data_IF_311274755558
#
_entry.id   IF_311274755558
#
_cell.length_a   1.000
_cell.length_b   1.000
_cell.length_c   1.000
_cell.angle_alpha   90.00
_cell.angle_beta   90.00
_cell.angle_gamma   90.00
#
_symmetry.space_group_name_H-M   'P 1'
#
loop_
_entity.id
_entity.type
_entity.pdbx_description
1 polymer ?
#
# COMPACT_ATOMS: atom_id res chain seq x y z
N UNK A 1 9.52 -10.24 7.16
CA UNK A 1 8.40 -9.34 7.39
C UNK A 1 8.17 -9.99 8.97
N UNK A 2 8.17 -11.13 9.34
CA UNK A 2 8.57 -11.49 10.94
C UNK A 2 9.28 -11.25 11.47
N UNK A 3 10.70 -10.87 11.64
CA UNK A 3 11.30 -9.93 12.30
C UNK A 3 11.08 -8.78 12.61
N UNK A 4 10.56 -7.89 11.42
CA UNK A 4 9.89 -6.50 12.18
C UNK A 4 8.71 -6.79 12.75
N UNK A 5 7.82 -7.62 12.70
CA UNK A 5 6.38 -7.55 13.59
C UNK A 5 6.31 -8.33 15.39
N UNK A 6 7.81 -9.04 15.13
CA UNK A 6 8.24 -9.51 16.32
C UNK A 6 9.13 -7.96 17.20
N UNK A 7 9.68 -7.72 16.24
CA UNK A 7 10.36 -6.24 17.01
C UNK A 7 9.55 -5.33 17.55
N UNK A 8 8.42 -4.58 16.68
CA UNK A 8 7.46 -3.74 16.75
C UNK A 8 6.78 -4.41 17.72
N UNK A 9 5.85 -5.62 17.70
CA UNK A 9 5.31 -6.08 19.11
C UNK A 9 5.89 -5.98 20.69
N UNK A 10 7.04 -6.48 20.26
CA UNK A 10 8.05 -6.28 21.85
C UNK A 10 8.41 -5.09 22.05
N UNK A 11 8.91 -4.79 21.55
CA UNK A 11 9.55 -3.44 21.35
C UNK A 11 8.76 -2.39 21.71
N UNK A 12 7.59 -2.29 21.39
CA UNK A 12 6.35 -1.22 21.75
C UNK A 12 5.79 -1.59 23.45
N UNK A 13 6.17 -2.01 23.72
CA UNK A 13 5.90 -2.72 25.38
C UNK A 13 6.82 -1.89 26.38
N UNK A 14 7.93 -1.93 25.65
CA UNK A 14 9.20 -1.40 26.54
C UNK A 14 9.99 0.11 26.14
N UNK A 15 9.03 0.69 25.34
CA UNK A 15 8.77 2.21 24.90
C UNK A 15 9.06 3.21 26.40
N UNK A 16 9.72 4.14 26.56
CA UNK A 16 9.91 5.33 27.35
C UNK A 16 8.35 5.45 27.56
N UNK A 17 7.73 6.21 28.76
CA UNK A 17 6.70 6.66 28.79
C UNK A 17 6.61 8.41 27.83
N UNK A 18 7.76 8.97 27.55
CA UNK A 18 7.61 10.19 26.62
C UNK A 18 7.45 9.84 25.28
N UNK A 19 7.63 8.45 24.76
CA UNK A 19 7.74 8.43 23.20
C UNK A 19 5.85 7.50 23.45
N UNK A 20 5.19 7.45 24.52
CA UNK A 20 4.07 6.91 24.09
C UNK A 20 2.86 7.92 23.90
N UNK A 21 2.26 8.13 22.84
CA UNK A 21 1.27 9.03 22.52
C UNK A 21 0.10 8.75 23.52
N UNK A 22 -1.12 10.35 23.21
CA UNK A 22 -2.35 9.59 23.88
C UNK A 22 -3.53 9.26 22.65
N UNK A 23 -3.97 8.45 23.33
CA UNK A 23 -5.31 7.87 22.42
C UNK A 23 -6.02 8.75 22.31
N UNK A 24 -6.11 9.75 21.21
CA UNK A 24 -7.08 11.00 21.01
C UNK A 24 -8.39 10.72 20.15
N UNK A 25 -9.78 10.67 20.76
CA UNK A 25 -10.83 10.57 20.07
C UNK A 25 -11.61 9.09 19.97
N UNK A 26 -12.95 9.09 19.62
CA UNK A 26 -13.41 7.61 19.80
C UNK A 26 -12.53 6.72 18.75
N UNK A 27 -12.45 5.07 19.59
CA UNK A 27 -11.55 4.47 18.59
C UNK A 27 -12.37 3.64 17.26
N UNK A 28 -13.54 4.58 17.14
CA UNK A 28 -14.27 3.75 15.81
C UNK A 28 -14.48 5.07 14.83
N UNK A 29 -14.35 6.41 15.06
CA UNK A 29 -15.11 7.20 14.07
C UNK A 29 -13.74 8.04 14.54
N UNK A 30 -12.98 8.83 13.26
CA UNK A 30 -12.21 9.78 13.75
C UNK A 30 -12.09 10.75 12.15
N UNK A 31 -11.93 11.63 12.31
CA UNK A 31 -11.96 12.69 10.93
C UNK A 31 -10.78 11.98 9.60
N UNK A 32 -10.16 11.49 10.46
CA UNK A 32 -9.05 10.61 8.87
C UNK A 32 -9.52 8.81 8.66
N UNK A 33 -10.75 9.14 8.84
CA UNK A 33 -11.54 7.88 8.31
C UNK A 33 -10.97 7.41 6.68
N UNK A 34 -11.17 8.66 5.98
CA UNK A 34 -11.14 8.32 4.78
C UNK A 34 -9.81 8.03 4.13
N UNK A 35 -8.73 9.16 4.43
CA UNK A 35 -7.09 8.90 4.58
C UNK A 35 -6.61 7.35 4.92
N UNK A 36 -7.65 6.73 6.18
CA UNK A 36 -7.50 5.49 6.50
C UNK A 36 -8.03 3.76 5.03
N UNK A 37 -9.08 4.22 4.70
CA UNK A 37 -9.43 3.88 3.45
C UNK A 37 -8.48 3.44 2.54
N UNK A 38 -8.18 4.89 2.13
CA UNK A 38 -6.83 5.19 1.19
C UNK A 38 -5.58 4.10 1.14
N UNK A 39 -4.88 4.44 2.38
CA UNK A 39 -3.92 3.99 3.14
C UNK A 39 -3.91 2.07 3.11
N UNK A 40 -5.02 1.68 3.60
CA UNK A 40 -5.42 0.21 3.51
C UNK A 40 -5.47 -0.27 2.52
N UNK A 41 -6.46 0.57 1.42
CA UNK A 41 -6.83 -0.09 0.26
C UNK A 41 -5.43 -0.44 -0.26
N UNK A 42 -4.28 0.80 -0.40
CA UNK A 42 -3.07 0.78 -0.73
C UNK A 42 -2.14 -0.72 -0.13
N UNK A 43 -2.24 -0.73 1.00
CA UNK A 43 -1.35 -2.10 1.48
C UNK A 43 -2.21 -3.22 1.21
N UNK A 44 -3.31 -3.41 0.66
CA UNK A 44 -3.98 -5.04 -0.24
C UNK A 44 -3.62 -4.84 -1.37
N UNK A 45 -3.32 -3.73 -2.04
CA UNK A 45 -3.07 -4.25 -3.36
C UNK A 45 -2.24 -4.63 -4.28
N UNK A 46 -2.50 -6.23 -4.70
CA UNK A 46 -1.67 -7.61 -5.14
C UNK A 46 -2.32 -7.40 -6.65
N UNK A 47 -3.80 -6.80 -6.86
CA UNK A 47 -3.46 -7.07 -8.50
C UNK A 47 -2.79 -6.98 -9.73
N UNK A 48 -2.11 -6.35 -9.54
CA UNK A 48 -0.89 -6.14 -10.90
C UNK A 48 -0.13 -7.57 -10.91
N UNK A 49 0.22 -7.62 -9.65
CA UNK A 49 0.84 -8.88 -9.68
C UNK A 49 0.32 -10.45 -9.70
N UNK A 50 -0.78 -10.54 -9.95
CA UNK A 50 -1.42 -11.71 -10.10
C UNK A 50 -1.75 -12.88 -11.11
N UNK A 51 -1.76 -11.69 -12.65
CA UNK A 51 -1.55 -12.85 -13.57
C UNK A 51 -0.12 -13.22 -12.94
N UNK A 52 1.06 -12.65 -13.08
CA UNK A 52 2.50 -13.82 -12.64
C UNK A 52 2.76 -14.77 -11.95
N UNK A 53 1.66 -14.43 -10.73
CA UNK A 53 1.54 -15.59 -9.77
C UNK A 53 0.76 -16.79 -10.20
N UNK A 54 -0.22 -16.32 -10.94
CA UNK A 54 -1.44 -17.41 -11.76
C UNK A 54 -0.02 -18.46 -12.53
N UNK A 55 0.46 -17.32 -13.58
CA UNK A 55 1.53 -18.16 -14.57
C UNK A 55 2.46 -19.04 -13.76
N UNK A 56 2.76 -18.86 -12.66
CA UNK A 56 4.03 -19.82 -11.67
C UNK A 56 3.29 -20.54 -10.92
N UNK A 57 1.99 -20.64 -10.89
CA UNK A 57 1.60 -21.96 -10.58
C UNK A 57 1.95 -23.29 -10.99
N UNK A 58 2.22 -24.26 -10.26
CA UNK A 58 2.87 -25.43 -11.38
C UNK A 58 1.20 -26.22 -11.62
N UNK A 59 0.49 -25.98 -11.24
CA UNK A 59 -0.81 -26.41 -12.24
C UNK A 59 -1.73 -25.01 -11.33
N UNK A 60 -1.64 -24.17 -13.01
CA UNK A 60 -2.64 -23.04 -12.70
C UNK A 60 -4.22 -23.69 -13.10
N UNK A 61 -5.05 -23.56 -11.58
CA UNK A 61 -6.44 -23.61 -12.03
C UNK A 61 -7.05 -22.51 -11.15
N UNK A 62 -8.12 -22.00 -11.45
CA UNK A 62 -9.11 -21.31 -10.87
C UNK A 62 -9.39 -21.35 -9.45
N UNK A 63 -9.46 -22.57 -9.08
CA UNK A 63 -9.85 -23.07 -7.44
C UNK A 63 -8.57 -23.37 -6.62
N UNK A 64 -7.27 -23.02 -7.48
CA UNK A 64 -6.01 -23.40 -6.97
C UNK A 64 -5.48 -21.90 -6.67
N UNK A 65 -5.86 -21.10 -7.34
CA UNK A 65 -5.49 -19.30 -7.12
C UNK A 65 -6.06 -19.00 -6.10
N UNK A 66 -7.79 -18.73 -6.62
CA UNK A 66 -8.47 -18.59 -5.17
C UNK A 66 -8.13 -19.12 -3.95
N UNK A 67 -7.76 -20.41 -3.54
CA UNK A 67 -7.21 -21.07 -2.44
C UNK A 67 -6.04 -19.95 -2.38
N UNK A 68 -4.98 -19.83 -2.80
CA UNK A 68 -3.58 -18.99 -2.55
C UNK A 68 -4.15 -17.94 -1.94
N UNK A 69 -4.98 -17.24 -3.27
CA UNK A 69 -5.22 -15.43 -2.34
C UNK A 69 -6.02 -15.68 -1.07
N UNK A 70 -7.21 -16.28 -0.90
CA UNK A 70 -7.51 -15.95 0.08
C UNK A 70 -6.35 -16.43 1.11
N UNK A 71 -5.59 -17.92 1.13
CA UNK A 71 -4.72 -17.60 2.28
C UNK A 71 -3.80 -16.78 2.62
N UNK A 72 -3.22 -16.63 1.10
CA UNK A 72 -2.01 -15.03 1.68
C UNK A 72 -3.11 -13.82 2.19
N UNK A 73 -3.90 -13.85 1.90
CA UNK A 73 -4.49 -12.25 2.16
C UNK A 73 -5.07 -12.55 3.64
N UNK A 74 -5.55 -13.75 3.84
CA UNK A 74 -5.87 -13.43 5.19
C UNK A 74 -4.90 -13.83 6.49
N UNK A 75 -3.64 -14.30 6.16
CA UNK A 75 -2.72 -14.15 6.46
C UNK A 75 -1.66 -12.77 6.68
N UNK A 76 -1.61 -12.34 5.76
CA UNK A 76 -1.28 -10.83 5.29
C UNK A 76 -2.27 -9.51 6.32
N UNK A 77 -3.56 -10.22 6.07
CA UNK A 77 -4.57 -9.61 7.24
C UNK A 77 -4.46 -9.50 8.31
N UNK A 78 -3.63 -11.03 9.08
CA UNK A 78 -4.00 -10.89 10.41
C UNK A 78 -2.24 -10.52 11.03
N UNK A 79 -1.38 -10.54 10.32
CA UNK A 79 0.12 -9.59 9.96
C UNK A 79 -0.22 -7.80 10.48
N UNK A 80 -1.01 -7.39 9.38
CA UNK A 80 -1.31 -5.71 9.44
C UNK A 80 -1.72 -5.46 10.72
N UNK A 81 -3.28 -6.51 11.09
CA UNK A 81 -3.41 -6.13 12.19
C UNK A 81 -2.66 -6.22 13.25
N UNK A 82 -1.96 -6.99 13.59
CA UNK A 82 -1.02 -7.43 14.64
C UNK A 82 0.13 -6.30 14.80
N UNK A 83 0.53 -5.78 13.98
CA UNK A 83 1.11 -4.69 13.99
C UNK A 83 0.57 -3.16 13.75
N UNK A 84 -0.58 -3.17 13.29
CA UNK A 84 -1.66 -1.60 13.89
C UNK A 84 -1.94 -1.24 14.43
N UNK A 85 -2.54 -2.39 15.70
CA UNK A 85 -2.86 -2.58 16.93
C UNK A 85 -1.70 -2.59 18.43
N UNK A 86 -0.41 -2.95 17.75
CA UNK A 86 0.48 -2.56 18.58
C UNK A 86 1.40 -1.72 18.73
N UNK A 87 1.23 -0.95 17.21
CA UNK A 87 1.76 0.52 16.77
C UNK A 87 0.81 1.70 17.53
N UNK A 88 -0.70 1.53 17.14
CA UNK A 88 -1.39 2.29 17.80
C UNK A 88 -1.87 2.60 19.14
N UNK A 89 -1.51 1.34 19.90
CA UNK A 89 -1.87 1.36 21.31
C UNK A 89 -0.67 1.96 22.06
N UNK A 90 0.65 2.09 21.21
CA UNK A 90 1.69 2.28 21.78
C UNK A 90 1.85 3.82 21.98
N UNK A 91 1.39 3.90 20.29
CA UNK A 91 2.11 5.83 20.53
C UNK A 91 0.76 6.65 19.99
N UNK A 92 -0.30 6.12 19.58
CA UNK A 92 -1.33 7.32 19.59
C UNK A 92 -0.98 8.20 19.07
N UNK A 93 -1.99 9.25 18.58
CA UNK A 93 -1.54 10.52 18.14
C UNK A 93 -0.06 10.63 17.41
N UNK A 94 0.90 10.51 18.34
CA UNK A 94 2.42 10.72 17.72
C UNK A 94 3.11 9.95 16.74
N UNK A 95 2.37 8.77 16.49
CA UNK A 95 2.67 7.34 15.45
C UNK A 95 2.94 8.73 14.03
N UNK A 96 3.95 8.34 13.98
CA UNK A 96 4.84 8.29 12.46
C UNK A 96 4.67 7.48 11.30
N UNK A 97 4.31 8.21 10.01
CA UNK A 97 4.21 7.19 8.79
C UNK A 97 4.51 5.55 8.60
N UNK A 98 6.02 6.00 9.24
CA UNK A 98 7.12 4.71 9.07
C UNK A 98 6.99 4.22 10.96
N UNK A 99 6.11 3.32 11.35
CA UNK A 99 6.65 3.32 12.79
C UNK A 99 8.15 2.63 13.17
N UNK A 100 8.90 2.08 12.63
CA UNK A 100 10.23 2.38 12.92
C UNK A 100 10.75 3.34 12.95
N UNK A 101 10.76 4.73 12.82
CA UNK A 101 11.10 5.40 13.15
C UNK A 101 10.41 6.45 14.54
N UNK A 102 9.37 5.99 14.98
CA UNK A 102 9.29 6.31 16.62
C UNK A 102 9.98 5.82 17.69
N UNK A 103 10.87 4.59 17.52
CA UNK A 103 11.78 4.30 18.14
C UNK A 103 13.07 4.53 18.35
N UNK A 104 13.77 4.82 19.11
CA UNK A 104 14.75 5.44 19.52
C UNK A 104 16.31 4.92 18.68
N UNK A 105 17.09 5.50 18.28
CA UNK A 105 18.28 4.95 17.56
C UNK A 105 19.11 4.09 17.80
N UNK A 106 19.30 3.83 19.39
CA UNK A 106 20.42 3.39 19.95
C UNK A 106 19.75 1.88 19.81
N UNK A 107 18.22 1.43 20.06
CA UNK A 107 18.13 0.00 19.57
C UNK A 107 18.34 -1.23 19.07
N UNK A 108 19.35 -1.81 19.27
CA UNK A 108 19.77 -3.00 17.91
C UNK A 108 18.80 -3.45 17.38
N UNK A 109 17.69 -4.07 18.41
CA UNK A 109 16.62 -4.88 17.68
C UNK A 109 16.25 -4.11 16.68
N UNK A 110 15.95 -3.00 17.04
CA UNK A 110 15.51 -1.94 16.13
C UNK A 110 15.73 -1.59 14.81
N UNK A 111 17.40 -1.60 14.90
CA UNK A 111 18.17 -1.24 13.65
C UNK A 111 18.21 -2.37 12.94
N UNK A 112 17.84 -3.75 13.67
CA UNK A 112 17.76 -4.60 12.44
C UNK A 112 16.69 -4.91 11.96
N UNK A 113 15.47 -4.60 12.64
CA UNK A 113 14.44 -4.79 11.80
C UNK A 113 14.40 -3.60 10.51
N UNK A 114 15.36 -2.53 11.05
CA UNK A 114 15.24 -1.40 9.55
C UNK A 114 16.27 -1.89 9.25
N UNK A 115 17.15 -2.44 8.92
CA UNK A 115 17.97 -2.92 8.11
C UNK A 115 17.20 -4.52 7.07
N UNK A 116 16.32 -5.35 7.83
CA UNK A 116 15.36 -6.12 6.90
C UNK A 116 14.70 -5.11 6.23
N UNK A 117 13.72 -4.65 6.78
CA UNK A 117 12.94 -3.52 6.18
C UNK A 117 13.40 -2.81 4.66
N UNK A 118 14.83 -2.10 4.88
CA UNK A 118 15.85 -1.85 3.64
C UNK A 118 15.90 -2.94 2.38
N UNK A 119 16.28 -4.13 3.26
CA UNK A 119 16.53 -5.42 2.37
C UNK A 119 15.51 -5.83 1.88
N UNK A 120 14.24 -6.21 2.08
CA UNK A 120 13.00 -6.21 1.89
C UNK A 120 12.64 -5.69 0.54
N UNK A 121 13.04 -3.74 0.59
CA UNK A 121 12.80 -2.96 -0.18
C UNK A 121 13.24 -3.07 -1.37
N UNK A 122 14.92 -3.11 -0.98
CA UNK A 122 15.90 -3.56 -2.34
C UNK A 122 15.65 -4.96 -3.35
N UNK A 123 15.05 -6.14 -2.74
CA UNK A 123 14.74 -7.44 -3.61
C UNK A 123 13.04 -6.96 -3.92
N UNK A 124 12.37 -5.94 -3.42
CA UNK A 124 10.67 -5.98 -4.08
C UNK A 124 11.43 -4.84 -5.05
N UNK A 125 12.15 -3.69 -5.02
CA UNK A 125 12.23 -2.74 -6.27
C UNK A 125 12.46 -3.85 -7.87
N UNK A 126 13.37 -4.66 -7.99
CA UNK A 126 13.14 -5.28 -9.04
C UNK A 126 12.18 -6.32 -9.74
N UNK A 127 11.28 -6.72 -8.93
CA UNK A 127 10.06 -7.84 -9.27
C UNK A 127 9.08 -6.23 -9.51
N UNK A 128 8.74 -4.93 -9.24
CA UNK A 128 7.74 -4.21 -9.09
C UNK A 128 8.26 -3.14 -10.34
N UNK A 129 9.78 -3.37 -11.03
CA UNK A 129 10.19 -2.55 -12.11
C UNK A 129 10.04 -3.66 -13.47
N UNK A 130 10.05 -4.77 -12.74
CA UNK A 130 9.15 -5.94 -13.77
C UNK A 130 8.16 -5.69 -14.30
N UNK A 131 7.48 -5.55 -13.42
CA UNK A 131 5.67 -5.83 -13.75
C UNK A 131 5.62 -4.37 -13.99
N UNK A 132 5.75 -3.51 -13.82
CA UNK A 132 5.65 -2.10 -14.36
C UNK A 132 5.68 -2.01 -16.15
N UNK A 133 7.34 -2.72 -16.45
CA UNK A 133 7.83 -3.00 -17.49
C UNK A 133 6.75 -3.58 -18.61
N UNK A 134 6.95 -4.63 -17.93
CA UNK A 134 5.23 -6.01 -18.77
C UNK A 134 4.54 -5.05 -18.80
N UNK A 135 3.87 -4.33 -18.27
CA UNK A 135 2.39 -3.39 -18.38
C UNK A 135 2.72 -2.21 -19.18
N UNK A 136 3.68 -1.96 -19.61
CA UNK A 136 3.99 -0.93 -20.57
C UNK A 136 4.61 -1.75 -21.82
N UNK A 137 5.46 -2.59 -21.88
CA UNK A 137 5.39 -3.54 -23.30
C UNK A 137 4.28 -3.75 -24.16
N UNK A 138 3.23 -4.56 -23.06
CA UNK A 138 1.58 -4.83 -23.22
C UNK A 138 0.79 -3.79 -23.65
N UNK A 139 0.90 -2.75 -22.94
CA UNK A 139 0.02 -1.30 -23.45
C UNK A 139 0.64 -0.77 -24.62
N UNK A 140 2.07 -0.29 -24.97
CA UNK A 140 2.52 0.46 -26.33
C UNK A 140 3.02 -0.58 -27.47
N UNK A 141 3.65 -1.84 -27.05
CA UNK A 141 4.34 -2.38 -28.09
C UNK A 141 3.76 -4.35 -27.66
N UNK A 142 2.38 -4.48 -27.75
CA UNK A 142 2.40 -5.48 -28.02
C UNK A 142 2.80 -6.62 -28.80
N UNK A 143 2.46 -6.34 -29.79
CA UNK A 143 3.20 -7.86 -30.70
C UNK A 143 4.65 -7.30 -31.32
N UNK A 144 5.66 -6.33 -30.64
CA UNK A 144 6.80 -6.06 -30.88
C UNK A 144 7.86 -6.71 -29.99
N UNK A 145 8.82 -7.64 -30.63
CA UNK A 145 9.93 -8.58 -29.96
C UNK A 145 10.48 -7.23 -28.76
N UNK A 146 11.28 -8.58 -28.05
CA UNK A 146 12.18 -7.86 -27.04
C UNK A 146 13.40 -7.44 -27.48
N UNK A 147 13.87 -5.64 -27.50
CA UNK A 147 14.75 -4.67 -27.44
C UNK A 147 15.20 -4.28 -26.21
N UNK A 148 16.37 -4.25 -26.45
CA UNK A 148 17.70 -3.58 -25.39
C UNK A 148 17.33 -2.23 -24.63
N UNK A 149 17.17 -1.57 -25.84
CA UNK A 149 17.08 -0.47 -25.91
C UNK A 149 16.05 0.18 -24.74
N UNK A 150 14.85 -0.38 -25.12
CA UNK A 150 13.63 -0.05 -24.65
C UNK A 150 13.52 -0.80 -23.02
N UNK A 151 14.09 -1.57 -23.05
CA UNK A 151 14.60 -2.45 -21.31
C UNK A 151 15.29 -1.26 -20.71
N UNK A 152 16.03 -0.86 -21.43
CA UNK A 152 17.31 0.01 -20.54
C UNK A 152 16.11 1.43 -20.02
N UNK A 153 15.64 2.05 -21.28
CA UNK A 153 14.82 3.05 -21.20
C UNK A 153 13.44 3.03 -20.72
N UNK A 154 13.06 2.20 -20.29
CA UNK A 154 11.72 2.27 -19.24
C UNK A 154 12.54 1.60 -17.82
N UNK A 155 13.46 0.97 -17.34
CA UNK A 155 14.19 0.21 -16.00
C UNK A 155 14.99 1.79 -15.52
N UNK A 156 15.58 2.66 -16.48
CA UNK A 156 15.96 3.86 -15.75
C UNK A 156 14.96 4.86 -15.37
N UNK A 157 14.24 5.07 -16.44
CA UNK A 157 12.94 6.19 -16.01
C UNK A 157 12.30 5.93 -14.83
N UNK A 158 11.89 4.25 -14.40
CA UNK A 158 11.47 3.92 -13.34
C UNK A 158 11.99 4.13 -11.69
N UNK A 159 13.16 3.96 -11.88
CA UNK A 159 14.63 4.01 -11.12
C UNK A 159 14.57 5.91 -10.77
N UNK A 160 14.75 6.82 -11.89
CA UNK A 160 14.96 7.51 -11.71
C UNK A 160 13.56 8.17 -11.13
N UNK A 161 12.23 7.71 -11.55
CA UNK A 161 11.29 9.10 -11.38
C UNK A 161 10.95 8.43 -9.32
N UNK A 162 11.14 7.18 -8.87
CA UNK A 162 10.82 7.02 -7.50
C UNK A 162 12.00 7.03 -7.28
N UNK A 163 13.40 7.10 -7.62
CA UNK A 163 14.37 8.67 -6.30
C UNK A 163 13.82 10.11 -6.51
N UNK A 164 12.81 10.21 -7.84
CA UNK A 164 12.69 11.92 -7.69
C UNK A 164 11.67 11.99 -6.30
N UNK A 165 10.82 11.01 -6.78
CA UNK A 165 9.49 10.95 -5.44
C UNK A 165 10.74 10.80 -3.98
N UNK A 166 11.21 9.99 -3.71
CA UNK A 166 12.02 9.58 -2.26
C UNK A 166 12.60 10.94 -1.82
N UNK A 167 13.43 11.74 -2.86
CA UNK A 167 13.86 13.19 -2.76
C UNK A 167 13.02 13.91 -2.17
N UNK A 168 12.07 14.11 -3.06
CA UNK A 168 10.64 15.38 -2.41
C UNK A 168 10.16 15.25 -1.38
N UNK A 169 9.77 13.71 -1.10
CA UNK A 169 8.72 13.33 0.10
C UNK A 169 9.59 13.11 1.57
N UNK A 170 9.32 13.33 2.71
CA UNK A 170 9.54 13.04 3.80
C UNK A 170 8.81 12.05 4.53
N UNK A 171 7.70 12.29 4.09
CA UNK A 171 6.17 11.43 4.60
C UNK A 171 5.67 10.87 3.77
N UNK A 172 6.19 9.23 4.68
CA UNK A 172 5.47 8.08 3.66
C UNK A 172 4.00 7.85 3.49
N UNK A 173 3.39 8.51 4.86
CA UNK A 173 2.05 8.35 5.59
C UNK A 173 1.24 9.15 4.04
N UNK A 174 1.50 10.14 3.79
CA UNK A 174 0.72 11.60 2.86
C UNK A 174 1.15 10.53 1.54
N UNK A 175 2.30 9.92 1.46
CA UNK A 175 2.33 9.73 -0.62
C UNK A 175 1.30 7.99 -0.80
N UNK A 176 1.51 7.27 0.46
CA UNK A 176 0.36 6.01 0.46
C UNK A 176 -0.93 6.52 0.09
N UNK A 177 -0.94 7.34 1.39
CA UNK A 177 -2.50 8.03 1.33
C UNK A 177 -3.03 8.19 -0.25
N UNK A 178 -2.38 9.18 -0.97
CA UNK A 178 -2.20 9.49 -2.10
C UNK A 178 -2.37 8.24 -3.54
N UNK A 179 -1.52 7.65 -3.35
CA UNK A 179 -1.94 6.18 -4.42
C UNK A 179 -2.55 5.36 -3.99
N UNK A 180 -3.22 5.13 -2.21
CA UNK A 180 -4.32 4.53 -2.09
C UNK A 180 -5.85 4.81 -2.53
N UNK A 181 -5.14 6.65 -2.26
CA UNK A 181 -7.01 7.31 -3.13
C UNK A 181 -6.92 7.03 -4.37
N UNK A 182 -5.92 6.84 -4.91
CA UNK A 182 -6.19 7.31 -6.69
C UNK A 182 -5.68 5.80 -7.06
N UNK A 183 -4.93 4.91 -7.48
CA UNK A 183 -4.23 3.92 -7.88
C UNK A 183 -5.50 2.55 -7.50
N UNK A 184 -5.20 2.07 -5.96
CA UNK A 184 -5.55 1.00 -5.65
C UNK A 184 -7.41 1.39 -6.15
N UNK A 185 -8.07 2.48 -5.32
CA UNK A 185 -9.43 2.58 -5.68
C UNK A 185 -9.73 2.30 -7.05
N UNK A 186 -9.09 2.82 -7.76
CA UNK A 186 -9.38 2.77 -9.16
C UNK A 186 -9.17 1.33 -9.42
N UNK A 187 -8.64 0.69 -9.50
CA UNK A 187 -8.03 -1.18 -9.13
C UNK A 187 -9.30 -2.21 -8.34
N UNK A 188 -9.62 -1.65 -7.25
CA UNK A 188 -10.04 -2.59 -6.95
C UNK A 188 -11.46 -1.88 -6.49
N UNK A 189 -11.66 -0.68 -6.39
CA UNK A 189 -13.26 -0.25 -6.40
C UNK A 189 -13.92 -0.46 -7.77
N UNK A 190 -13.48 0.49 -8.44
CA UNK A 190 -13.74 1.10 -9.74
C UNK A 190 -13.80 -0.22 -11.05
N UNK A 191 -12.51 -0.38 -11.43
CA UNK A 191 -12.31 -0.96 -12.51
C UNK A 191 -13.31 -2.43 -12.67
N UNK A 192 -12.79 -3.22 -11.61
CA UNK A 192 -13.34 -4.81 -11.62
C UNK A 192 -15.05 -4.71 -11.71
N UNK A 193 -15.28 -3.99 -10.54
CA UNK A 193 -17.10 -4.24 -10.72
C UNK A 193 -17.57 -3.26 -12.64
N UNK A 194 -16.84 -2.56 -12.71
CA UNK A 194 -17.34 -1.77 -14.23
C UNK A 194 -17.25 -2.87 -14.92
N UNK A 195 -16.06 -3.56 -14.97
CA UNK A 195 -16.06 -4.60 -16.31
C UNK A 195 -17.12 -6.01 -15.41
N UNK A 196 -17.42 -6.33 -14.68
CA UNK A 196 -18.45 -6.89 -14.13
C UNK A 196 -19.80 -6.62 -14.92
N UNK A 197 -20.27 -5.04 -15.12
CA UNK A 197 -21.27 -4.53 -15.29
C UNK A 197 -21.63 -4.81 -16.33
N UNK A 198 -20.50 -4.27 -17.13
CA UNK A 198 -20.25 -3.97 -18.75
C UNK A 198 -20.78 -6.11 -19.26
N UNK A 199 -19.99 -6.67 -18.80
CA UNK A 199 -19.94 -8.31 -19.42
C UNK A 199 -21.20 -8.59 -18.70
N UNK A 200 -21.76 -8.19 -17.83
CA UNK A 200 -23.19 -9.27 -17.13
C UNK A 200 -24.00 -8.65 -17.93
N UNK A 201 -25.01 -9.37 -18.80
CA UNK A 201 -26.52 -9.13 -19.58
C UNK A 201 -27.96 -8.84 -18.56
N UNK A 202 -27.35 -9.91 -17.66
CA UNK A 202 -28.85 -9.64 -16.28
C UNK A 202 -28.58 -8.95 -15.46
N UNK A 203 -29.59 -7.80 -15.49
CA UNK A 203 -29.73 -6.97 -13.99
C UNK A 203 -29.96 -7.53 -13.04
N UNK A 204 -29.15 -7.63 -12.11
CA UNK A 204 -29.31 -8.99 -10.69
C UNK A 204 -29.38 -7.98 -9.62
N UNK A 205 -29.31 -8.76 -8.87
CA UNK A 205 -28.83 -7.89 -7.19
C UNK A 205 -27.43 -7.57 -7.12
N UNK A 206 -26.42 -8.30 -8.00
CA UNK A 206 -25.17 -8.52 -7.70
C UNK A 206 -24.86 -7.11 -8.66
N UNK A 207 -25.57 -7.18 -9.76
CA UNK A 207 -25.08 -5.61 -10.26
C UNK A 207 -25.27 -4.16 -9.94
N UNK A 208 -26.49 -4.42 -9.26
CA UNK A 208 -26.66 -3.26 -8.45
C UNK A 208 -25.61 -3.07 -6.95
N UNK A 209 -25.15 -3.96 -6.36
CA UNK A 209 -24.05 -3.90 -5.51
C UNK A 209 -22.42 -3.17 -6.32
N UNK A 210 -22.28 -4.35 -7.28
CA UNK A 210 -21.17 -3.63 -8.20
C UNK A 210 -21.33 -2.13 -8.42
N UNK A 211 -22.47 -1.54 -8.63
CA UNK A 211 -22.70 -0.29 -8.92
C UNK A 211 -22.82 0.79 -7.94
N UNK A 212 -22.74 0.15 -6.44
CA UNK A 212 -22.57 0.70 -5.01
C UNK A 212 -21.15 1.08 -4.86
N UNK A 213 -20.72 -0.37 -5.25
CA UNK A 213 -19.06 -0.58 -4.66
C UNK A 213 -18.09 0.44 -5.80
N UNK A 214 -18.75 0.73 -7.23
CA UNK A 214 -18.12 1.75 -8.41
C UNK A 214 -18.38 3.04 -7.64
N UNK A 215 -19.52 3.59 -7.07
CA UNK A 215 -20.03 5.04 -6.29
C UNK A 215 -19.36 5.17 -5.27
N UNK A 216 -19.00 3.52 -4.17
CA UNK A 216 -18.30 4.22 -2.99
C UNK A 216 -16.40 4.27 -3.08
N UNK A 217 -15.81 3.89 -4.22
CA UNK A 217 -15.10 3.87 -4.41
C UNK A 217 -14.53 5.39 -5.21
N UNK A 218 -15.34 5.68 -6.15
CA UNK A 218 -15.22 7.43 -6.71
C UNK A 218 -15.57 8.27 -5.53
N UNK A 219 -16.63 8.22 -4.76
CA UNK A 219 -16.70 9.10 -3.41
C UNK A 219 -15.22 8.95 -2.62
N UNK A 220 -14.75 7.88 -2.47
CA UNK A 220 -13.66 7.74 -1.37
C UNK A 220 -12.40 8.61 -2.13
N UNK A 221 -12.06 8.28 -3.73
CA UNK A 221 -11.40 8.89 -4.31
C UNK A 221 -11.58 10.18 -4.45
N UNK A 222 -12.25 10.97 -4.67
CA UNK A 222 -12.73 12.23 -4.36
C UNK A 222 -12.66 13.30 -2.98
N UNK A 223 -13.08 12.12 -2.12
CA UNK A 223 -12.99 12.97 -0.61
C UNK A 223 -10.77 13.14 -0.19
N UNK A 224 -10.78 11.60 -0.32
CA UNK A 224 -9.52 12.03 0.10
C UNK A 224 -8.23 12.78 -0.88
N UNK A 225 -8.25 12.70 -2.24
CA UNK A 225 -7.47 13.61 -3.08
C UNK A 225 -8.16 14.96 -2.79
N UNK A 226 -9.19 15.66 -2.11
CA UNK A 226 -9.13 16.64 -1.80
C UNK A 226 -8.74 16.90 -0.30
N UNK A 227 -9.09 16.30 0.43
CA UNK A 227 -8.17 16.20 1.73
C UNK A 227 -6.41 16.10 1.94
N UNK A 228 -6.09 15.44 1.10
CA UNK A 228 -4.44 15.26 0.64
C UNK A 228 -4.09 16.56 0.35
N UNK A 229 -4.49 16.95 -0.88
CA UNK A 229 -4.37 18.29 -2.03
C UNK A 229 -4.35 19.68 -1.02
N UNK A 230 -5.34 19.56 -0.18
CA UNK A 230 -5.59 20.81 0.96
C UNK A 230 -4.31 20.27 2.49
N UNK A 231 -4.08 18.91 2.78
CA UNK A 231 -3.07 19.03 3.70
C UNK A 231 -1.50 19.24 3.24
N UNK A 232 -1.47 19.11 1.93
CA UNK A 232 -0.13 20.20 1.11
C UNK A 232 -0.69 21.42 1.00
N UNK A 233 -1.10 22.17 0.65
CA UNK A 233 -1.68 22.98 0.43
C UNK A 233 -1.45 23.84 1.43
N UNK A 234 -1.73 23.70 2.63
CA UNK A 234 -1.80 24.34 4.15
C UNK A 234 -0.78 24.52 4.77
N UNK A 235 0.57 23.46 4.57
CA UNK A 235 1.68 23.59 4.53
C UNK A 235 1.49 22.93 6.27
N UNK A 236 0.08 22.21 6.89
CA UNK A 236 0.40 21.68 8.13
C UNK A 236 0.68 20.42 8.37
N UNK A 237 1.54 19.92 7.75
CA UNK A 237 2.83 19.00 7.50
C UNK A 237 3.48 19.64 8.87
N UNK A 238 3.66 19.59 10.27
CA UNK A 238 5.01 19.29 10.68
C UNK A 238 6.13 19.29 9.41
N UNK A 239 7.69 19.73 9.83
CA UNK A 239 8.23 19.48 9.55
C UNK A 239 8.69 18.19 10.05
N UNK A 240 8.40 16.98 9.55
CA UNK A 240 9.07 15.77 9.06
C UNK A 240 10.69 15.58 8.72
N UNK A 241 11.31 15.91 9.83
CA UNK A 241 12.84 16.10 9.39
C UNK A 241 12.86 14.28 8.57
N UNK A 242 13.53 14.53 7.45
CA UNK A 242 14.19 14.12 6.39
C UNK A 242 15.54 13.15 7.05
N UNK A 243 15.15 12.36 7.85
CA UNK A 243 16.73 11.23 8.30
C UNK A 243 17.01 10.52 7.62
#
# INVERSE_FOLDING_TARGET
>A
MFVIIITVVTQSFRVPAESKGQLRGSLIINDGIFEAIGVISFAFVCHHNSLLIYGSLRKPTIDRFSRVTHYSTGISLVACLVMALSGYLTFGDKTLGNILNNFPQDNLMVNIARLFLGLNMLTTLPLEAFVCREVMNEYWFADEPYHPNRHIIFTTSLVISALTLSLMTCDLGVVFELFGATSACALAFILPPLCYIKLTKKRDKQTYMAMGVVTFGCTVLVISMIKTTSKLAMGTGEPVKCS
#
